data_IF_563708495482
#
_entry.id   IF_563708495482
#
_cell.length_a   1.000
_cell.length_b   1.000
_cell.length_c   1.000
_cell.angle_alpha   90.00
_cell.angle_beta   90.00
_cell.angle_gamma   90.00
#
_symmetry.space_group_name_H-M   'P 1'
#
loop_
_entity.id
_entity.type
_entity.pdbx_description
1 polymer ?
#
# COMPACT_ATOMS: atom_id res chain seq x y z
N UNK A 1 -14.03 -21.55 -4.48
CA UNK A 1 -12.41 -21.35 -5.75
C UNK A 1 -11.36 -21.47 -5.08
N UNK A 2 -10.27 -22.46 -5.81
CA UNK A 2 -8.82 -22.98 -5.27
C UNK A 2 -7.77 -21.57 -5.45
N UNK A 3 -7.54 -20.83 -4.69
CA UNK A 3 -6.67 -19.42 -4.42
C UNK A 3 -5.45 -20.36 -4.67
N UNK A 4 -4.14 -19.78 -5.57
CA UNK A 4 -2.66 -19.59 -5.71
C UNK A 4 -2.16 -18.37 -5.55
N UNK A 5 -1.55 -18.65 -4.17
CA UNK A 5 -0.67 -17.12 -3.84
C UNK A 5 0.63 -17.32 -4.26
N UNK A 6 1.07 -15.99 -4.95
CA UNK A 6 2.38 -15.90 -5.25
C UNK A 6 2.94 -15.61 -4.90
N UNK A 7 4.19 -15.48 -4.26
CA UNK A 7 4.89 -14.88 -3.40
C UNK A 7 6.46 -14.93 -4.24
N UNK A 8 6.99 -13.52 -3.53
CA UNK A 8 8.46 -13.35 -3.70
C UNK A 8 9.05 -14.10 -3.16
N UNK A 9 10.61 -14.63 -3.58
CA UNK A 9 10.96 -15.86 -2.37
C UNK A 9 11.86 -15.21 -1.39
N UNK A 10 11.51 -15.70 -0.16
CA UNK A 10 12.01 -15.45 1.60
C UNK A 10 10.87 -14.23 1.77
N UNK A 11 9.89 -14.12 1.33
CA UNK A 11 8.82 -13.10 1.76
C UNK A 11 8.37 -13.75 3.41
N UNK A 12 7.68 -12.48 3.92
CA UNK A 12 7.98 -12.51 5.57
C UNK A 12 7.18 -14.49 5.87
N UNK A 13 7.72 -14.99 7.09
CA UNK A 13 6.80 -16.21 7.25
C UNK A 13 5.24 -15.88 7.53
N UNK A 14 5.09 -15.11 8.94
CA UNK A 14 4.01 -14.30 9.10
C UNK A 14 2.52 -14.13 7.92
N UNK A 15 3.08 -13.56 7.07
CA UNK A 15 2.14 -13.93 5.61
C UNK A 15 2.26 -14.90 4.63
N UNK A 16 3.28 -15.71 4.76
CA UNK A 16 3.07 -17.29 4.57
C UNK A 16 2.03 -18.26 5.63
N UNK A 17 2.00 -18.00 6.99
CA UNK A 17 1.15 -18.55 7.61
C UNK A 17 -0.42 -18.02 7.60
N UNK A 18 -0.48 -17.13 7.51
CA UNK A 18 -2.16 -16.33 7.34
C UNK A 18 -2.45 -16.51 6.20
N UNK A 19 -1.66 -16.60 4.84
CA UNK A 19 -2.52 -17.19 3.47
C UNK A 19 -2.59 -18.94 3.69
N UNK A 20 -1.54 -20.28 4.02
CA UNK A 20 -1.81 -20.89 4.57
C UNK A 20 -3.30 -21.37 5.17
N UNK A 21 -3.71 -20.99 6.09
CA UNK A 21 -4.33 -20.96 7.10
C UNK A 21 -5.73 -20.15 6.08
N UNK A 22 -6.03 -19.48 5.46
CA UNK A 22 -6.78 -19.35 4.70
C UNK A 22 -6.79 -19.74 3.10
N UNK A 23 -6.14 -21.08 3.42
CA UNK A 23 -6.70 -22.50 2.66
C UNK A 23 -5.97 -22.30 1.61
N UNK A 24 -4.87 -20.68 0.92
CA UNK A 24 -4.46 -20.67 -0.54
C UNK A 24 -2.74 -21.72 -0.37
N UNK A 25 -2.64 -22.13 -2.03
CA UNK A 25 -1.40 -22.77 -1.92
C UNK A 25 -0.39 -21.69 -2.68
N UNK A 26 0.59 -21.94 -1.58
CA UNK A 26 1.70 -20.86 -1.91
C UNK A 26 3.15 -21.46 -3.27
N UNK A 27 2.95 -20.46 -4.24
CA UNK A 27 3.94 -20.71 -5.09
C UNK A 27 5.26 -19.54 -4.67
N UNK A 28 6.26 -19.72 -5.02
CA UNK A 28 7.55 -18.36 -4.74
C UNK A 28 7.98 -18.02 -6.41
N UNK A 29 8.17 -16.89 -6.54
CA UNK A 29 8.32 -16.40 -7.77
C UNK A 29 9.80 -15.67 -7.90
N UNK A 30 10.43 -15.59 -8.40
CA UNK A 30 11.59 -14.49 -8.97
C UNK A 30 10.77 -13.74 -9.84
N UNK A 31 10.59 -12.42 -9.44
CA UNK A 31 9.66 -11.73 -10.31
C UNK A 31 10.38 -10.71 -11.29
N UNK A 32 12.03 -10.49 -11.04
CA UNK A 32 12.31 -10.45 -12.61
C UNK A 32 12.67 -11.36 -13.23
N UNK A 33 12.22 -12.48 -12.97
CA UNK A 33 12.43 -13.63 -14.88
C UNK A 33 10.96 -14.25 -14.72
N UNK A 34 10.67 -13.93 -15.92
CA UNK A 34 9.01 -14.40 -17.10
C UNK A 34 8.66 -15.68 -16.67
N UNK A 35 9.91 -16.48 -16.73
CA UNK A 35 9.51 -17.96 -16.73
C UNK A 35 9.13 -18.58 -15.32
N UNK A 36 9.42 -17.92 -14.39
CA UNK A 36 9.18 -17.85 -12.90
C UNK A 36 7.18 -17.77 -12.55
N UNK A 37 7.21 -16.74 -13.64
CA UNK A 37 5.48 -17.02 -13.35
C UNK A 37 4.90 -17.53 -14.44
N UNK A 38 5.27 -18.33 -16.08
CA UNK A 38 4.63 -19.65 -16.70
C UNK A 38 4.09 -21.12 -15.81
N UNK A 39 4.39 -21.05 -14.42
CA UNK A 39 4.46 -22.63 -13.92
C UNK A 39 3.46 -22.30 -13.04
N UNK A 40 3.18 -21.02 -12.53
CA UNK A 40 2.61 -20.24 -11.04
C UNK A 40 1.29 -19.96 -11.80
N UNK A 41 1.10 -19.73 -13.04
CA UNK A 41 -0.16 -19.31 -14.12
C UNK A 41 -0.52 -20.15 -14.56
N UNK A 42 0.19 -21.33 -14.78
CA UNK A 42 -0.55 -22.41 -15.37
C UNK A 42 -2.14 -23.00 -14.99
N UNK A 43 -3.28 -23.07 -15.94
CA UNK A 43 -4.44 -22.88 -15.53
C UNK A 43 -5.23 -22.07 -14.73
N UNK A 44 -4.87 -21.19 -14.67
CA UNK A 44 -5.49 -19.78 -14.17
C UNK A 44 -6.63 -19.47 -15.16
N UNK A 45 -7.91 -19.05 -14.43
CA UNK A 45 -8.83 -18.62 -14.77
C UNK A 45 -8.70 -16.98 -14.71
N UNK A 46 -8.43 -16.71 -13.44
CA UNK A 46 -8.08 -15.19 -12.97
C UNK A 46 -6.86 -14.84 -12.43
N UNK A 47 -6.12 -13.98 -13.17
CA UNK A 47 -4.46 -13.66 -12.89
C UNK A 47 -5.09 -12.07 -12.09
N UNK A 48 -4.51 -12.05 -10.55
CA UNK A 48 -4.79 -10.92 -9.99
C UNK A 48 -3.56 -10.34 -9.52
N UNK A 49 -2.89 -9.13 -10.37
CA UNK A 49 -1.38 -8.20 -9.53
C UNK A 49 -1.82 -7.27 -8.29
N UNK A 50 -0.98 -7.38 -7.36
CA UNK A 50 -1.25 -6.67 -5.86
C UNK A 50 0.23 -6.05 -5.86
N UNK A 51 1.29 -6.62 -6.81
CA UNK A 51 2.76 -6.27 -7.16
C UNK A 51 3.02 -4.74 -7.06
N UNK A 52 4.00 -4.50 -5.82
CA UNK A 52 4.01 -3.18 -5.91
C UNK A 52 5.89 -2.55 -5.47
N UNK A 53 6.38 -1.99 -5.53
CA UNK A 53 7.61 -2.25 -4.45
C UNK A 53 7.86 -1.68 -3.46
N UNK A 54 7.26 -1.38 -2.89
CA UNK A 54 6.15 -1.26 -1.43
C UNK A 54 6.31 0.38 -0.93
N UNK A 55 6.20 0.39 -0.05
CA UNK A 55 6.94 1.80 0.66
C UNK A 55 7.48 3.21 0.38
N UNK A 56 7.35 4.30 0.41
CA UNK A 56 8.06 5.56 -0.20
C UNK A 56 9.65 4.70 0.16
N UNK A 57 9.89 3.82 0.69
CA UNK A 57 11.09 3.45 1.01
C UNK A 57 11.90 2.61 0.46
N UNK A 58 11.75 2.50 -0.97
CA UNK A 58 12.42 1.63 -2.13
C UNK A 58 13.74 2.53 -2.13
N UNK A 59 14.71 1.62 -2.09
CA UNK A 59 15.92 1.56 -2.15
C UNK A 59 16.53 2.43 -3.22
N UNK A 60 16.01 2.34 -4.43
CA UNK A 60 16.51 2.86 -5.68
C UNK A 60 15.24 3.85 -6.31
N UNK A 61 15.13 4.51 -7.22
CA UNK A 61 13.98 4.92 -8.44
C UNK A 61 14.04 3.57 -9.00
N UNK A 62 14.84 3.16 -9.42
CA UNK A 62 14.81 2.15 -10.39
C UNK A 62 13.96 0.50 -10.14
N UNK A 63 13.92 0.87 -8.33
CA UNK A 63 12.83 -0.30 -8.32
C UNK A 63 11.44 -0.21 -8.66
N UNK A 64 10.77 1.60 -8.81
CA UNK A 64 9.32 1.65 -9.87
C UNK A 64 9.45 1.28 -10.84
N UNK A 65 10.74 0.77 -12.14
CA UNK A 65 10.47 0.32 -13.03
C UNK A 65 10.94 -1.04 -13.20
N UNK A 66 11.31 -1.50 -12.05
CA UNK A 66 11.77 -2.95 -11.99
C UNK A 66 10.20 -3.74 -11.73
N UNK A 67 9.49 -3.24 -10.58
CA UNK A 67 9.05 -3.76 -9.73
C UNK A 67 7.26 -3.62 -10.81
N UNK A 68 7.08 -2.06 -10.45
CA UNK A 68 5.67 -1.65 -10.39
C UNK A 68 5.03 -1.77 -12.28
N UNK A 69 6.47 -1.29 -13.20
CA UNK A 69 6.11 -1.77 -14.26
C UNK A 69 6.57 -2.95 -15.31
N UNK A 70 7.79 -3.66 -14.95
CA UNK A 70 8.53 -4.67 -15.58
C UNK A 70 7.81 -6.15 -14.98
N UNK A 71 7.95 -6.26 -13.43
CA UNK A 71 7.14 -7.22 -13.25
C UNK A 71 6.08 -7.01 -13.28
N UNK A 72 5.01 -6.58 -13.49
CA UNK A 72 3.52 -6.33 -13.44
C UNK A 72 3.21 -6.87 -14.99
N UNK A 73 4.06 -6.19 -15.98
CA UNK A 73 4.12 -6.31 -17.19
C UNK A 73 4.29 -7.84 -17.73
N UNK A 74 5.59 -8.37 -16.81
CA UNK A 74 5.92 -9.94 -16.77
C UNK A 74 4.58 -10.91 -16.60
N UNK A 75 4.03 -10.58 -15.97
CA UNK A 75 3.24 -11.05 -14.90
C UNK A 75 1.88 -10.91 -15.67
N UNK A 76 1.30 -9.83 -16.56
CA UNK A 76 0.45 -10.29 -16.83
C UNK A 76 0.40 -10.86 -17.99
N UNK A 77 1.13 -10.40 -18.61
CA UNK A 77 1.29 -10.77 -20.23
C UNK A 77 2.06 -12.40 -20.28
N UNK A 78 2.06 -12.98 -19.01
CA UNK A 78 2.19 -14.73 -18.79
C UNK A 78 0.58 -15.18 -18.43
N UNK A 79 0.15 -14.26 -17.98
CA UNK A 79 -1.13 -14.45 -17.48
C UNK A 79 -2.04 -14.76 -18.76
N UNK A 80 -1.70 -14.06 -19.84
CA UNK A 80 -2.93 -13.71 -21.35
C UNK A 80 -2.27 -15.37 -21.63
N UNK A 81 -0.53 -15.43 -21.88
CA UNK A 81 -0.21 -16.48 -22.66
C UNK A 81 -0.39 -18.08 -21.63
N UNK A 82 -0.72 -17.85 -20.68
CA UNK A 82 -1.31 -18.94 -19.95
C UNK A 82 -3.00 -19.75 -19.72
N UNK A 83 -3.70 -18.55 -20.99
CA UNK A 83 -5.47 -18.47 -20.97
C UNK A 83 -6.21 -17.82 -19.80
N UNK A 84 -5.75 -17.08 -19.15
CA UNK A 84 -6.05 -16.61 -18.09
C UNK A 84 -7.70 -16.00 -19.19
N UNK A 85 -9.05 -15.78 -18.38
CA UNK A 85 -10.35 -15.16 -18.98
C UNK A 85 -9.96 -13.64 -18.22
N UNK A 86 -8.87 -13.49 -16.98
CA UNK A 86 -9.54 -12.55 -16.78
C UNK A 86 -8.55 -11.70 -16.25
N UNK A 87 -8.01 -10.55 -16.25
CA UNK A 87 -6.79 -10.10 -15.92
C UNK A 87 -7.00 -8.57 -14.65
N UNK A 88 -7.03 -8.55 -13.12
CA UNK A 88 -6.80 -7.50 -12.35
C UNK A 88 -5.26 -6.94 -12.09
N UNK A 89 -5.60 -5.73 -11.92
CA UNK A 89 -4.35 -5.32 -11.56
C UNK A 89 -4.69 -3.74 -10.47
N UNK A 90 -4.34 -3.83 -9.78
CA UNK A 90 -3.83 -2.96 -8.24
C UNK A 90 -3.10 -2.14 -8.92
N UNK A 91 -3.42 -0.76 -8.99
CA UNK A 91 -2.48 0.24 -9.48
C UNK A 91 -2.81 1.33 -8.75
N UNK A 92 -2.41 2.92 -9.28
CA UNK A 92 -2.27 3.74 -8.42
C UNK A 92 -3.73 4.86 -8.58
N UNK A 93 -4.26 5.15 -7.49
CA UNK A 93 -5.04 6.18 -7.77
C UNK A 93 -5.04 7.27 -8.40
N UNK A 94 -5.79 7.63 -9.38
CA UNK A 94 -5.65 9.00 -10.59
C UNK A 94 -4.40 8.56 -10.87
N UNK A 95 -3.68 7.80 -11.50
CA UNK A 95 -2.34 6.98 -12.01
C UNK A 95 -2.56 8.16 -13.30
N UNK A 96 -3.38 7.93 -13.79
CA UNK A 96 -3.75 8.26 -15.88
C UNK A 96 -2.71 10.26 -15.16
N UNK A 97 -3.53 10.61 -14.60
CA UNK A 97 -3.49 12.19 -14.35
C UNK A 97 -2.08 12.71 -13.44
N UNK A 98 -1.36 12.25 -12.63
CA UNK A 98 -0.64 12.04 -12.48
C UNK A 98 0.93 11.56 -12.34
N UNK A 99 0.63 10.77 -13.70
CA UNK A 99 1.64 9.78 -14.91
C UNK A 99 2.76 11.16 -15.08
N UNK A 100 2.60 12.13 -15.41
CA UNK A 100 3.48 12.86 -15.67
C UNK A 100 4.24 13.78 -14.69
N UNK A 101 3.77 13.48 -13.55
CA UNK A 101 3.90 14.15 -12.23
C UNK A 101 5.01 13.20 -11.13
N UNK A 102 4.58 12.10 -11.19
CA UNK A 102 5.31 11.02 -10.87
C UNK A 102 5.68 9.50 -11.24
N UNK A 103 7.56 9.30 -10.76
CA UNK A 103 7.55 8.35 -11.38
C UNK A 103 7.07 7.13 -11.10
N UNK A 104 6.82 6.98 -9.82
CA UNK A 104 6.04 6.04 -9.21
C UNK A 104 4.87 5.25 -10.28
N UNK A 105 3.61 6.86 -10.24
CA UNK A 105 2.77 6.58 -11.06
C UNK A 105 2.64 6.29 -12.61
N UNK A 106 3.76 6.58 -13.38
CA UNK A 106 4.38 6.58 -14.65
C UNK A 106 4.67 5.13 -14.74
N UNK A 107 5.86 4.92 -14.17
CA UNK A 107 5.88 2.71 -14.15
C UNK A 107 4.85 2.29 -13.83
N UNK A 108 3.31 2.15 -13.24
CA UNK A 108 2.25 1.87 -13.12
C UNK A 108 1.80 1.80 -14.20
N UNK A 109 1.36 2.93 -14.52
CA UNK A 109 0.56 3.31 -15.85
C UNK A 109 0.76 2.71 -17.03
N UNK A 110 2.49 2.83 -17.40
CA UNK A 110 2.99 1.76 -18.27
C UNK A 110 2.54 0.25 -18.19
N UNK A 111 2.37 0.09 -17.10
CA UNK A 111 2.18 -1.60 -16.83
C UNK A 111 0.80 -1.86 -17.21
N UNK A 112 -0.39 -0.76 -16.90
CA UNK A 112 -1.87 -0.54 -16.99
C UNK A 112 -1.62 -0.76 -18.83
N UNK A 113 -1.27 0.11 -19.45
CA UNK A 113 -0.95 0.47 -20.79
C UNK A 113 -1.08 -0.65 -21.52
N UNK A 114 0.33 -1.59 -21.10
CA UNK A 114 0.87 -2.93 -21.71
C UNK A 114 -0.11 -4.31 -21.67
N UNK A 115 -0.26 -4.51 -20.04
CA UNK A 115 -1.02 -5.60 -20.12
C UNK A 115 -2.39 -5.32 -20.66
N UNK A 116 -3.29 -3.97 -20.67
CA UNK A 116 -4.48 -3.76 -21.19
C UNK A 116 -4.65 -3.91 -22.64
N UNK A 117 -3.10 -3.52 -23.56
CA UNK A 117 -2.81 -3.70 -24.75
C UNK A 117 -3.17 -5.09 -25.21
N UNK A 118 -2.41 -6.08 -24.15
CA UNK A 118 -2.54 -7.72 -24.46
C UNK A 118 -3.56 -8.18 -24.52
N UNK A 119 -4.09 -8.03 -23.09
CA UNK A 119 -5.24 -8.22 -22.87
C UNK A 119 -6.57 -8.43 -23.85
N UNK A 120 -6.43 -7.02 -24.73
CA UNK A 120 -8.10 -6.68 -25.54
C UNK A 120 -6.82 -7.01 -26.94
N UNK A 121 -6.22 -7.64 -26.76
CA UNK A 121 -5.14 -8.45 -28.21
C UNK A 121 -5.67 -9.99 -28.37
N UNK A 122 -5.98 -10.31 -26.89
CA UNK A 122 -6.40 -12.00 -26.80
C UNK A 122 -7.44 -12.03 -26.30
N UNK A 123 -8.36 -11.28 -26.51
CA UNK A 123 -9.57 -11.50 -26.04
C UNK A 123 -10.17 -11.45 -24.70
N UNK A 124 -8.72 -11.53 -23.72
CA UNK A 124 -9.12 -11.44 -21.98
C UNK A 124 -9.66 -10.18 -21.34
N UNK A 125 -10.55 -10.43 -20.26
CA UNK A 125 -11.22 -9.49 -19.35
C UNK A 125 -9.67 -8.54 -18.88
N UNK A 126 -9.97 -7.07 -19.17
CA UNK A 126 -8.54 -6.46 -18.15
C UNK A 126 -9.55 -5.67 -17.03
N UNK A 127 -9.51 -5.55 -15.95
CA UNK A 127 -9.60 -4.55 -14.66
C UNK A 127 -8.58 -3.82 -14.10
N UNK A 128 -9.13 -2.54 -14.16
CA UNK A 128 -7.77 -1.46 -13.07
C UNK A 128 -8.64 -1.36 -11.87
N UNK A 129 -7.54 -1.82 -10.53
CA UNK A 129 -8.44 -1.08 -9.50
C UNK A 129 -7.66 -0.31 -8.81
N UNK A 130 -7.88 1.20 -8.63
CA UNK A 130 -7.29 2.04 -8.02
C UNK A 130 -7.69 2.47 -6.49
N UNK A 131 -7.09 1.98 -5.51
CA UNK A 131 -7.52 2.79 -4.17
C UNK A 131 -7.04 3.50 -3.74
N UNK A 132 -7.71 4.71 -3.15
CA UNK A 132 -7.31 6.07 -2.55
C UNK A 132 -5.76 6.14 -1.88
N UNK A 133 -5.96 5.23 -0.42
CA UNK A 133 -5.04 5.31 0.09
C UNK A 133 -5.41 4.11 1.35
N UNK A 134 -4.26 3.27 1.68
CA UNK A 134 -5.07 2.34 2.85
C UNK A 134 -4.30 2.56 4.02
N UNK A 135 -5.94 1.91 4.79
CA UNK A 135 -5.78 2.18 5.92
C UNK A 135 -4.15 1.93 6.94
N UNK A 136 -3.88 1.23 6.55
CA UNK A 136 -2.02 0.56 7.12
C UNK A 136 -1.08 1.92 7.00
N UNK A 137 -1.32 2.46 5.13
CA UNK A 137 -0.46 3.55 5.13
C UNK A 137 -0.33 4.97 6.55
N UNK A 138 -2.12 5.21 6.26
CA UNK A 138 -2.36 6.25 7.58
C UNK A 138 -2.18 6.26 9.11
N UNK A 139 -2.04 4.77 8.75
CA UNK A 139 -2.19 4.30 10.76
C UNK A 139 -0.20 4.10 10.91
N UNK A 140 0.44 3.94 10.04
CA UNK A 140 2.02 3.95 9.90
C UNK A 140 2.25 5.47 10.59
N UNK A 141 2.05 6.14 9.88
CA UNK A 141 1.87 7.72 9.43
C UNK A 141 1.96 8.29 11.20
N UNK A 142 0.08 8.17 10.87
CA UNK A 142 -0.45 9.37 11.81
C UNK A 142 -0.47 9.62 12.92
N UNK A 143 -0.90 8.03 13.70
CA UNK A 143 -0.79 7.30 14.63
C UNK A 143 0.75 6.96 15.20
N UNK A 144 1.75 6.84 14.54
CA UNK A 144 3.06 6.37 14.98
C UNK A 144 3.89 7.88 15.46
N UNK A 145 3.03 9.25 14.68
CA UNK A 145 3.85 10.35 14.38
C UNK A 145 3.38 11.25 16.15
N UNK A 146 1.56 11.49 16.12
CA UNK A 146 1.30 11.50 17.27
C UNK A 146 1.88 10.57 18.22
N UNK A 147 1.71 8.98 18.46
CA UNK A 147 1.94 8.76 19.93
C UNK A 147 3.72 8.98 19.82
N UNK A 148 3.98 8.75 18.72
CA UNK A 148 5.72 9.21 19.54
C UNK A 148 6.33 11.08 19.75
N UNK A 149 5.63 11.98 18.94
CA UNK A 149 6.07 12.92 19.15
C UNK A 149 4.99 13.78 19.68
N UNK A 150 3.73 13.71 19.80
CA UNK A 150 2.80 13.93 20.45
C UNK A 150 2.42 15.60 19.11
N UNK A 151 2.32 15.29 17.80
CA UNK A 151 2.48 16.06 16.96
C UNK A 151 2.27 15.38 15.52
N UNK A 152 1.05 15.74 14.62
CA UNK A 152 1.15 15.85 13.09
C UNK A 152 1.19 16.38 12.31
N UNK A 153 2.38 16.23 11.07
CA UNK A 153 2.41 16.85 10.01
C UNK A 153 1.76 16.79 8.79
N UNK A 154 1.32 17.65 8.20
CA UNK A 154 -0.02 18.06 7.04
C UNK A 154 0.62 18.67 5.71
N UNK A 155 0.56 18.43 4.77
CA UNK A 155 1.28 19.28 3.26
C UNK A 155 -0.46 20.47 3.26
N UNK A 156 0.31 21.53 2.57
CA UNK A 156 -0.19 22.35 2.62
C UNK A 156 -1.21 22.96 3.97
N UNK A 157 -2.29 23.22 4.03
CA UNK A 157 -3.19 23.40 5.37
C UNK A 157 -3.79 22.24 5.43
N UNK A 158 -3.47 20.81 5.31
CA UNK A 158 -4.21 19.57 5.43
C UNK A 158 -5.77 19.88 5.38
N UNK A 159 -6.28 20.54 4.22
CA UNK A 159 -8.18 20.67 4.22
C UNK A 159 -8.04 19.94 3.12
N UNK A 160 -7.13 19.36 2.10
CA UNK A 160 -7.80 18.34 1.42
C UNK A 160 -8.25 16.86 1.76
N UNK A 161 -9.09 15.93 0.98
CA UNK A 161 -9.89 15.15 1.76
C UNK A 161 -9.48 14.13 0.77
N UNK A 162 -9.83 13.04 1.58
CA UNK A 162 -9.29 11.64 1.30
C UNK A 162 -10.22 10.54 1.78
N UNK A 163 -10.80 9.34 1.24
CA UNK A 163 -11.57 8.41 1.93
C UNK A 163 -10.79 7.30 2.07
N UNK A 164 -10.10 7.15 3.13
CA UNK A 164 -9.30 5.62 3.19
C UNK A 164 -10.14 4.64 3.20
N UNK A 165 -9.49 3.22 2.64
CA UNK A 165 -10.31 2.06 2.55
C UNK A 165 -9.40 0.75 3.32
N UNK A 166 -9.49 0.31 3.72
CA UNK A 166 -9.70 -1.32 4.26
C UNK A 166 -8.71 -2.18 3.02
N UNK A 167 -7.59 -3.04 3.31
CA UNK A 167 -7.34 -3.73 2.56
C UNK A 167 -8.49 -5.00 2.17
N UNK A 168 -8.91 -5.11 3.14
CA UNK A 168 -9.56 -6.41 3.18
C UNK A 168 -10.81 -5.83 2.45
N UNK A 169 -11.46 -4.66 2.63
CA UNK A 169 -12.70 -4.45 1.74
C UNK A 169 -12.09 -4.35 0.05
N UNK A 170 -10.74 -3.42 0.08
CA UNK A 170 -10.51 -3.76 -0.90
C UNK A 170 -10.14 -5.38 -1.92
N UNK A 171 -9.75 -6.04 -1.33
CA UNK A 171 -9.60 -7.94 -1.50
C UNK A 171 -11.83 -8.59 -2.22
N UNK A 172 -12.58 -7.59 -1.00
CA UNK A 172 -13.74 -7.92 -1.05
C UNK A 172 -14.25 -7.54 -2.74
N UNK A 173 -13.81 -6.22 -2.97
CA UNK A 173 -14.04 -5.47 -3.73
C UNK A 173 -13.63 -6.43 -5.48
N UNK A 174 -12.25 -6.84 -5.36
CA UNK A 174 -11.89 -7.40 -6.44
C UNK A 174 -12.44 -9.07 -6.34
N UNK A 175 -12.70 -9.56 -5.65
CA UNK A 175 -13.42 -10.74 -5.39
C UNK A 175 -14.87 -10.35 -6.06
N UNK A 176 -15.45 -9.52 -5.96
CA UNK A 176 -16.93 -8.68 -6.39
C UNK A 176 -16.66 -8.84 -8.07
N UNK A 177 -15.46 -8.08 -8.73
CA UNK A 177 -15.02 -8.26 -10.07
C UNK A 177 -14.71 -9.48 -10.88
N UNK A 178 -14.29 -10.51 -9.89
CA UNK A 178 -14.71 -11.75 -10.41
C UNK A 178 -15.77 -12.13 -10.66
N UNK A 179 -16.75 -12.27 -9.86
CA UNK A 179 -17.96 -12.63 -10.08
C UNK A 179 -18.78 -11.71 -11.01
N UNK A 180 -18.87 -10.93 -11.23
CA UNK A 180 -19.67 -9.86 -12.03
C UNK A 180 -18.95 -9.70 -13.08
N UNK A 181 -19.64 -9.85 -14.32
CA UNK A 181 -18.84 -9.50 -15.85
C UNK A 181 -19.34 -8.04 -16.16
N UNK A 182 -20.07 -8.12 -15.00
CA UNK A 182 -20.19 -6.03 -15.61
C UNK A 182 -18.71 -4.83 -15.66
N UNK A 183 -18.44 -5.79 -14.07
CA UNK A 183 -16.76 -5.26 -13.81
C UNK A 183 -15.91 -5.10 -14.53
N UNK A 184 -15.68 -6.31 -15.69
CA UNK A 184 -14.90 -6.38 -16.39
C UNK A 184 -14.79 -5.62 -17.26
N UNK A 185 -13.19 -5.17 -17.74
CA UNK A 185 -13.04 -3.97 -19.13
C UNK A 185 -12.99 -2.77 -18.37
N UNK A 186 -12.91 -2.59 -17.06
CA UNK A 186 -13.34 -1.61 -16.55
C UNK A 186 -11.96 -0.73 -15.54
N UNK A 187 -12.42 0.67 -15.10
CA UNK A 187 -11.14 0.70 -13.80
C UNK A 187 -12.12 1.59 -12.98
N UNK A 188 -11.85 1.08 -11.67
CA UNK A 188 -12.50 1.38 -10.50
C UNK A 188 -11.39 2.35 -9.56
N UNK A 189 -11.91 3.43 -9.52
CA UNK A 189 -11.21 4.35 -8.01
C UNK A 189 -12.12 3.59 -7.07
N UNK A 190 -11.42 3.60 -5.87
CA UNK A 190 -12.42 3.02 -4.63
C UNK A 190 -11.86 3.54 -3.54
N UNK A 191 -12.42 3.58 -2.77
CA UNK A 191 -12.43 3.96 -1.52
C UNK A 191 -13.21 3.78 -0.19
N UNK A 192 -12.62 4.09 0.92
CA UNK A 192 -13.75 3.65 1.99
C UNK A 192 -14.80 4.62 2.22
N UNK A 193 -15.19 4.16 3.29
CA UNK A 193 -17.20 4.73 3.38
C UNK A 193 -16.86 6.27 4.21
N UNK A 194 -15.80 6.62 4.90
CA UNK A 194 -15.51 7.93 5.62
C UNK A 194 -14.61 8.51 4.80
N UNK A 195 -15.04 10.02 4.78
CA UNK A 195 -13.99 10.99 4.14
C UNK A 195 -13.89 11.78 5.16
N UNK A 196 -12.58 11.82 4.98
CA UNK A 196 -11.68 12.83 5.91
C UNK A 196 -10.83 13.91 5.23
N UNK A 197 -10.04 15.06 6.21
CA UNK A 197 -9.61 15.81 5.24
C UNK A 197 -7.95 14.59 6.23
N UNK A 198 -6.74 15.41 6.24
CA UNK A 198 -5.64 14.69 6.41
C UNK A 198 -5.18 15.42 7.59
N UNK A 199 -6.07 16.59 8.11
CA UNK A 199 -6.16 17.42 9.65
C UNK A 199 -7.16 16.56 10.36
N UNK A 200 -8.19 15.89 9.80
CA UNK A 200 -9.43 14.85 10.94
C UNK A 200 -7.86 13.99 11.13
N UNK A 201 -7.74 13.36 10.28
CA UNK A 201 -7.07 12.03 10.47
C UNK A 201 -6.30 12.19 11.29
N UNK A 202 -5.14 13.31 11.60
CA UNK A 202 -4.15 13.28 12.76
C UNK A 202 -4.87 13.46 14.43
N UNK A 203 -5.93 14.50 14.10
CA UNK A 203 -7.07 14.59 15.18
C UNK A 203 -7.64 13.20 15.62
N UNK A 204 -8.23 12.27 14.59
CA UNK A 204 -8.75 11.08 15.17
C UNK A 204 -7.49 10.62 15.50
N UNK A 205 -6.67 10.21 15.15
CA UNK A 205 -5.55 9.44 15.84
C UNK A 205 -4.88 9.95 17.33
N UNK A 206 -5.44 11.39 17.52
CA UNK A 206 -4.61 12.18 18.84
C UNK A 206 -5.80 11.61 19.81
N UNK A 207 -7.26 11.69 19.15
CA UNK A 207 -8.44 11.20 19.96
C UNK A 207 -7.92 9.50 20.27
N UNK A 208 -8.16 8.76 19.64
CA UNK A 208 -7.95 7.10 19.65
C UNK A 208 -6.52 7.09 20.79
N UNK A 209 -5.42 7.37 20.81
CA UNK A 209 -4.42 7.51 21.74
C UNK A 209 -4.58 7.93 22.74
N UNK A 210 -5.72 8.69 23.07
CA UNK A 210 -6.14 9.78 24.24
C UNK A 210 -4.48 10.43 24.55
N UNK A 211 -4.37 11.14 23.87
CA UNK A 211 -3.21 12.43 23.58
C UNK A 211 -3.81 13.67 24.85
N UNK A 212 -2.81 13.30 26.08
CA UNK A 212 -3.31 14.63 27.06
C UNK A 212 -3.08 15.66 26.46
N UNK A 213 -4.40 16.80 25.70
CA UNK A 213 -4.02 18.25 25.29
C UNK A 213 -3.99 18.23 23.88
N UNK A 214 -4.09 19.32 23.57
CA UNK A 214 -4.43 19.53 21.99
C UNK A 214 -3.07 19.12 21.12
N UNK A 215 -2.95 18.30 19.90
CA UNK A 215 -2.29 17.58 18.99
C UNK A 215 -1.75 19.11 18.08
N UNK A 216 -0.32 19.01 18.54
CA UNK A 216 0.41 20.39 17.67
C UNK A 216 0.00 19.50 15.82
N UNK A 217 -0.28 20.35 14.69
CA UNK A 217 -0.34 19.69 14.21
C UNK A 217 0.46 20.92 13.39
N UNK A 218 1.50 20.77 12.66
CA UNK A 218 2.35 21.67 11.67
C UNK A 218 2.29 21.39 10.45
N UNK A 219 2.09 22.03 9.63
CA UNK A 219 1.87 22.67 7.97
C UNK A 219 2.94 22.90 7.09
N UNK A 220 3.41 22.16 6.40
CA UNK A 220 4.39 21.88 5.45
C UNK A 220 4.17 22.86 4.51
N UNK A 221 4.15 24.04 3.76
CA UNK A 221 3.46 24.66 3.01
C UNK A 221 3.92 24.18 1.28
N UNK A 222 3.10 24.02 0.44
CA UNK A 222 3.52 23.49 -0.74
C UNK A 222 4.61 24.14 -1.35
N UNK A 223 4.64 25.23 -1.58
CA UNK A 223 5.78 26.37 -2.19
C UNK A 223 7.31 26.10 -1.35
N UNK A 224 7.02 25.43 -0.30
CA UNK A 224 8.37 24.85 -0.37
C UNK A 224 8.85 23.80 -0.37
N UNK A 225 8.23 22.83 -0.66
CA UNK A 225 8.44 21.47 -0.85
C UNK A 225 8.56 21.44 -2.40
N UNK A 226 7.51 22.30 -2.89
CA UNK A 226 7.95 22.21 -4.84
C UNK A 226 9.48 23.28 -4.71
N UNK A 227 9.76 24.24 -3.98
CA UNK A 227 11.46 24.53 -4.05
C UNK A 227 12.22 23.45 -3.37
N UNK A 228 12.33 22.39 -2.32
CA UNK A 228 13.01 21.24 -2.11
C UNK A 228 13.19 20.26 -3.03
N UNK A 229 11.94 20.14 -4.41
CA UNK A 229 11.73 19.04 -5.06
C UNK A 229 12.58 19.78 -6.50
N UNK A 230 12.34 20.98 -6.64
CA UNK A 230 13.54 21.32 -7.93
C UNK A 230 14.61 21.03 -7.96
N UNK A 231 15.18 21.95 -6.14
CA UNK A 231 16.60 21.80 -5.85
C UNK A 231 17.37 20.17 -6.05
N UNK A 232 16.20 19.45 -4.91
CA UNK A 232 16.45 17.79 -5.48
C UNK A 232 16.18 17.64 -7.31
N UNK A 233 15.76 17.87 -7.78
CA UNK A 233 15.62 17.17 -9.55
C UNK A 233 17.30 17.93 -9.91
N UNK A 234 17.57 18.93 -9.84
CA UNK A 234 18.91 19.51 -10.06
C UNK A 234 19.90 18.89 -9.94
N UNK A 235 20.23 18.41 -8.08
CA UNK A 235 20.90 17.75 -7.86
C UNK A 235 20.82 16.22 -8.38
N UNK A 236 19.83 15.40 -8.60
CA UNK A 236 19.29 14.55 -9.20
C UNK A 236 20.06 13.96 -10.28
N UNK A 237 20.82 15.27 -11.16
CA UNK A 237 21.54 14.71 -12.52
C UNK A 237 22.71 14.02 -12.20
N UNK A 238 23.19 14.03 -10.99
CA UNK A 238 24.28 13.91 -10.65
C UNK A 238 24.18 12.78 -9.36
N UNK A 239 22.91 12.33 -8.89
CA UNK A 239 23.16 11.83 -7.70
C UNK A 239 21.41 10.85 -7.88
N UNK A 240 21.37 9.57 -7.62
CA UNK A 240 20.66 8.68 -7.90
C UNK A 240 19.47 8.84 -5.96
N UNK A 241 20.05 9.17 -5.81
CA UNK A 241 19.59 9.10 -4.15
C UNK A 241 18.73 10.87 -4.18
N UNK A 242 19.51 11.83 -4.71
CA UNK A 242 18.61 12.92 -4.78
C UNK A 242 17.14 12.76 -5.88
N UNK A 243 17.43 12.38 -7.13
CA UNK A 243 16.65 11.42 -8.16
C UNK A 243 15.65 11.22 -7.20
N UNK A 244 15.83 10.30 -6.46
CA UNK A 244 14.53 9.35 -5.47
C UNK A 244 14.20 10.39 -4.88
N UNK A 245 14.50 11.23 -3.63
CA UNK A 245 13.80 12.37 -3.12
C UNK A 245 12.95 13.07 -3.64
N UNK A 246 13.67 13.60 -5.29
CA UNK A 246 12.75 14.55 -6.00
C UNK A 246 11.50 13.51 -6.49
N UNK A 247 11.39 12.27 -6.81
CA UNK A 247 10.31 11.72 -7.05
C UNK A 247 9.21 11.60 -5.89
N UNK A 248 9.88 11.10 -4.88
CA UNK A 248 8.77 11.23 -3.27
C UNK A 248 8.50 12.68 -3.34
N UNK A 249 8.90 14.22 -3.16
CA UNK A 249 8.39 15.68 -3.01
C UNK A 249 7.13 15.37 -4.37
N UNK A 250 8.05 15.26 -5.82
CA UNK A 250 6.59 15.69 -6.11
C UNK A 250 5.19 14.34 -6.05
N UNK A 251 5.41 13.69 -5.61
CA UNK A 251 4.22 12.39 -5.35
C UNK A 251 3.68 13.13 -3.75
N UNK A 252 4.01 13.60 -2.80
CA UNK A 252 4.02 14.30 -1.34
C UNK A 252 3.19 15.37 -2.32
N UNK A 253 3.81 16.35 -2.89
CA UNK A 253 3.03 17.27 -3.20
C UNK A 253 1.52 17.53 -3.80
N UNK A 254 1.55 16.28 -5.21
CA UNK A 254 0.50 15.25 -5.77
C UNK A 254 -0.56 15.28 -4.83
N UNK A 255 -0.43 14.36 -3.79
CA UNK A 255 -1.05 13.66 -3.02
C UNK A 255 -1.46 14.82 -1.89
N UNK A 256 -0.99 15.65 -1.90
CA UNK A 256 -1.30 16.94 -0.42
C UNK A 256 -2.02 18.15 -1.67
N UNK A 257 -2.36 18.19 -2.60
CA UNK A 257 -2.60 19.34 -3.11
C UNK A 257 -4.27 19.71 -3.84
N UNK A 258 -4.42 18.15 -3.74
CA UNK A 258 -6.20 17.93 -4.23
C UNK A 258 -7.00 16.93 -3.59
N UNK A 259 -8.44 16.55 -3.45
CA UNK A 259 -9.10 15.71 -2.91
C UNK A 259 -8.85 14.13 -3.60
N UNK A 260 -8.66 13.13 -2.63
CA UNK A 260 -8.73 11.53 -3.33
C UNK A 260 -9.89 11.28 -3.15
N UNK A 261 -11.34 10.99 -3.33
CA UNK A 261 -12.15 10.69 -2.96
C UNK A 261 -12.57 9.26 -4.16
N UNK A 262 -12.37 8.27 -4.11
CA UNK A 262 -13.00 7.27 -4.68
C UNK A 262 -14.25 6.48 -3.89
N UNK A 263 -14.70 5.54 -5.35
CA UNK A 263 -16.18 5.14 -4.83
C UNK A 263 -16.05 4.48 -3.52
N UNK A 264 -17.23 4.50 -2.58
CA UNK A 264 -17.51 4.09 -1.46
C UNK A 264 -17.62 2.55 -1.66
N UNK A 265 -16.18 1.69 -1.28
CA UNK A 265 -16.71 0.19 -1.04
C UNK A 265 -16.49 -0.18 0.80
N UNK A 266 -16.71 -1.54 0.80
CA UNK A 266 -16.76 -1.92 2.00
C UNK A 266 -17.45 -0.92 3.19
N UNK A 267 -17.09 -1.67 4.31
CA UNK A 267 -17.56 -1.12 5.98
C UNK A 267 -16.43 -0.56 7.02
N UNK A 268 -14.99 -1.30 6.46
CA UNK A 268 -14.25 -0.80 7.63
C UNK A 268 -14.24 0.42 8.25
N UNK A 269 -13.34 0.58 9.02
CA UNK A 269 -13.37 2.38 9.69
C UNK A 269 -12.22 2.80 10.34
N UNK A 270 -11.30 3.64 9.56
CA UNK A 270 -10.17 3.57 10.01
C UNK A 270 -9.50 3.98 11.47
N UNK A 271 -10.83 4.41 12.32
CA UNK A 271 -10.93 4.90 14.01
C UNK A 271 -10.98 3.63 14.35
N UNK A 272 -10.98 2.30 13.84
CA UNK A 272 -11.37 0.82 14.86
C UNK A 272 -9.76 0.39 14.02
N UNK A 273 -9.18 0.29 12.99
CA UNK A 273 -7.77 -0.02 12.86
C UNK A 273 -6.71 0.57 13.87
N UNK A 274 -7.19 2.08 13.76
CA UNK A 274 -6.07 2.82 14.64
C UNK A 274 -6.51 2.20 16.29
N UNK A 275 -7.99 1.83 16.61
CA UNK A 275 -8.34 1.45 18.13
C UNK A 275 -7.34 -0.13 17.80
N UNK A 276 -7.36 -0.87 17.14
CA UNK A 276 -6.76 -2.17 16.96
C UNK A 276 -4.95 -1.99 17.42
N UNK A 277 -4.53 -1.25 16.50
CA UNK A 277 -2.76 -0.45 16.91
C UNK A 277 -3.19 -0.18 18.02
N UNK A 278 -3.33 0.63 18.87
CA UNK A 278 -3.18 1.10 20.16
C UNK A 278 -3.69 -0.03 20.90
N UNK A 279 -4.44 -1.07 20.54
CA UNK A 279 -4.75 -1.89 21.70
C UNK A 279 -3.88 -3.13 21.83
N UNK A 280 -2.97 -3.25 20.10
CA UNK A 280 -1.92 -3.86 19.69
C UNK A 280 -0.24 -3.72 20.59
N UNK A 281 -0.13 -2.55 20.98
CA UNK A 281 0.77 -1.47 21.44
C UNK A 281 0.90 -1.94 22.78
N UNK A 282 -0.37 -1.27 23.67
CA UNK A 282 -0.85 -1.65 24.47
C UNK A 282 -0.26 -2.95 25.41
N UNK A 283 -0.51 -4.33 24.77
CA UNK A 283 -0.47 -5.86 24.89
C UNK A 283 1.09 -6.26 24.88
N UNK A 284 1.52 -5.04 23.79
CA UNK A 284 3.26 -5.52 23.61
C UNK A 284 3.98 -5.02 24.86
N UNK A 285 3.39 -3.83 25.46
CA UNK A 285 3.72 -3.15 26.53
C UNK A 285 4.17 -3.53 28.06
N UNK A 286 2.62 -4.38 27.80
CA UNK A 286 2.50 -5.26 29.12
C UNK A 286 3.21 -6.13 29.07
N UNK A 287 2.92 -7.23 27.97
CA UNK A 287 4.24 -8.48 27.95
C UNK A 287 5.94 -8.32 28.02
N UNK A 288 6.24 -6.86 27.75
CA UNK A 288 7.40 -6.31 27.88
C UNK A 288 7.54 -5.80 30.13
N UNK A 289 7.06 -5.30 30.27
CA UNK A 289 6.86 -5.08 31.53
C UNK A 289 7.10 -5.93 32.46
N UNK A 290 6.05 -7.68 32.03
CA UNK A 290 5.85 -8.60 32.95
C UNK A 290 7.38 -9.67 32.81
N UNK A 291 7.71 -9.14 31.73
CA UNK A 291 9.04 -10.02 31.28
C UNK A 291 10.07 -9.28 31.85
N UNK A 292 10.61 -8.21 32.05
CA UNK A 292 11.44 -7.38 33.21
C UNK A 292 11.02 -7.67 34.53
N UNK A 293 9.86 -7.76 34.89
CA UNK A 293 9.26 -8.23 36.43
C UNK A 293 9.68 -9.93 36.97
N UNK A 294 9.72 -10.66 36.02
CA UNK A 294 10.17 -11.83 36.10
C UNK A 294 11.81 -12.22 35.90
N UNK A 295 12.21 -11.11 35.72
CA UNK A 295 13.87 -11.18 35.19
C UNK A 295 14.34 -10.06 36.30
N UNK A 296 13.75 -9.39 37.23
CA UNK A 296 14.19 -9.19 38.57
C UNK A 296 14.03 -10.02 39.76
N UNK A 297 12.80 -11.12 40.04
CA UNK A 297 12.60 -11.75 40.69
C UNK A 297 13.59 -12.83 41.19
N UNK A 298 15.02 -12.81 41.42
CA UNK A 298 16.09 -13.76 41.73
C UNK A 298 15.11 -14.25 43.20
N UNK A 299 14.16 -14.37 43.13
CA UNK A 299 13.57 -15.02 44.18
C UNK A 299 14.63 -16.90 44.92
N UNK A 300 14.69 -16.75 46.10
CA UNK A 300 14.70 -17.69 47.10
C UNK A 300 15.29 -19.01 46.61
N UNK A 301 16.09 -19.46 46.29
CA UNK A 301 16.74 -20.38 46.08
C UNK A 301 18.34 -20.66 46.79
N UNK A 302 17.99 -20.04 48.00
CA UNK A 302 18.93 -20.56 49.29
C UNK A 302 17.66 -21.77 50.03
N UNK A 303 17.94 -22.97 49.69
CA UNK A 303 17.65 -24.32 50.70
C UNK A 303 19.84 -24.73 50.66
N UNK A 304 19.38 -24.41 52.13
CA UNK A 304 20.52 -25.44 52.92
C UNK A 304 20.66 -26.88 52.58
N UNK A 305 21.47 -27.33 52.45
CA UNK A 305 21.61 -28.70 52.92
C UNK A 305 23.65 -28.96 51.83
#
# INVERSE_FOLDING_TARGET
>A
MPVLAILKDKSCEAAQVKLNALGATLAFVDASRIESFAQALAGAETAISCMASGNLHVDSIDDFWAIDRDANIRFGLEAVRAGAKHVILVATFEGRDSRRLTEFSDAKECAVDAIGAACRQAGVAFTVIRPTAYFSDLTNRAFDSVLKRGRYTVIGDGSHRINPVDGDDVAAFIADCIDDPRMADSEHQVGGPDIFTFRAIGLLAAEVIGLPGPLKIRAIPLWLLRLVAALATIVGLVSQRSRRSAAILRWMIYSGSHDAIGVSCGTGRLCDDFRSKRDGQIRVASLRNEAITLDRDPGSGRHQL
#
